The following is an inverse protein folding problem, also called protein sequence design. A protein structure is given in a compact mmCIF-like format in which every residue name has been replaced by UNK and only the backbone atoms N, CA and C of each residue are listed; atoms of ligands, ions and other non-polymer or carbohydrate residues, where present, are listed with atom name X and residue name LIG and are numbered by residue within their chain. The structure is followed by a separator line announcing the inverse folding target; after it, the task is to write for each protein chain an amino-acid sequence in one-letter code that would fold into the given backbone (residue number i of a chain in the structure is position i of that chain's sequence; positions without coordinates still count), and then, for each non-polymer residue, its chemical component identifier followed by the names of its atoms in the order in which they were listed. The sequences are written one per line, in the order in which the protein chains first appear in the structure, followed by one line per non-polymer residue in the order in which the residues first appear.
data_IF_696536607656
#
_entry.id   IF_696536607656
#
_cell.length_a   1.000
_cell.length_b   1.000
_cell.length_c   1.000
_cell.angle_alpha   90.00
_cell.angle_beta   90.00
_cell.angle_gamma   90.00
#
_symmetry.space_group_name_H-M   'P 1'
#
loop_
_entity.id
_entity.type
_entity.pdbx_description
1 polymer ?
#
# COMPACT_ATOMS: atom_id res chain seq x y z
N UNK A 1 -3.73 23.11 0.08
CA UNK A 1 -2.69 22.64 -0.94
C UNK A 1 -3.25 21.60 -2.13
N UNK A 2 -2.79 22.57 -3.55
CA UNK A 2 -3.70 21.77 -4.33
C UNK A 2 -3.05 20.57 -5.12
N UNK A 3 -3.07 19.62 -5.30
CA UNK A 3 -3.13 18.51 -5.85
C UNK A 3 -3.02 18.29 -7.02
N UNK A 4 -2.06 17.90 -7.94
CA UNK A 4 -1.74 17.74 -8.76
C UNK A 4 -2.41 15.96 -9.25
N UNK A 5 -3.61 15.84 -9.07
CA UNK A 5 -3.98 14.63 -9.14
C UNK A 5 -4.95 14.53 -9.97
N UNK A 6 -4.70 13.72 -11.50
CA UNK A 6 -5.59 13.88 -12.49
C UNK A 6 -6.80 13.11 -12.13
N UNK A 7 -6.72 12.30 -11.42
CA UNK A 7 -7.36 11.47 -10.72
C UNK A 7 -9.06 12.17 -9.86
N UNK A 8 -9.32 11.20 -9.68
CA UNK A 8 -10.73 11.28 -8.90
C UNK A 8 -10.83 11.41 -7.52
N UNK A 9 -10.64 13.09 -6.95
CA UNK A 9 -10.04 12.98 -5.55
C UNK A 9 -10.61 12.61 -4.48
N UNK A 10 -11.92 12.34 -4.73
CA UNK A 10 -13.07 11.33 -3.25
C UNK A 10 -12.33 10.06 -3.50
N UNK A 11 -12.42 9.15 -4.76
CA UNK A 11 -11.85 7.83 -4.90
C UNK A 11 -10.27 8.00 -3.95
N UNK A 12 -9.24 8.70 -4.68
CA UNK A 12 -8.20 9.20 -3.95
C UNK A 12 -7.78 9.20 -2.36
N UNK A 13 -8.96 9.73 -1.91
CA UNK A 13 -9.17 9.92 -0.54
C UNK A 13 -9.38 8.25 0.54
N UNK A 14 -10.13 7.73 -0.66
CA UNK A 14 -11.00 6.95 -0.43
C UNK A 14 -9.77 5.71 -0.17
N UNK A 15 -8.81 5.21 -1.18
CA UNK A 15 -7.61 4.62 -1.40
C UNK A 15 -6.82 4.70 0.08
N UNK A 16 -5.99 5.99 0.31
CA UNK A 16 -5.20 6.89 1.50
C UNK A 16 -5.92 6.63 2.39
N UNK A 17 -7.14 5.97 2.83
CA UNK A 17 -7.68 5.74 3.99
C UNK A 17 -7.41 4.29 4.16
N UNK A 18 -8.27 3.37 3.18
CA UNK A 18 -8.13 1.94 3.13
C UNK A 18 -6.58 1.34 3.18
N UNK A 19 -5.36 1.91 2.24
CA UNK A 19 -3.92 2.11 2.92
C UNK A 19 -3.84 2.01 4.04
N UNK A 20 -4.31 2.86 4.99
CA UNK A 20 -4.10 3.67 6.04
C UNK A 20 -4.32 2.32 7.12
N UNK A 21 -5.96 2.28 6.91
CA UNK A 21 -6.39 1.19 7.62
C UNK A 21 -5.40 -0.04 7.79
N UNK A 22 -5.36 -0.57 6.08
CA UNK A 22 -4.40 -1.58 6.31
C UNK A 22 -2.95 -2.06 6.70
N UNK A 23 -2.44 -0.91 6.76
CA UNK A 23 -1.14 -0.43 7.43
C UNK A 23 -0.99 -0.96 9.15
N UNK A 24 -1.85 -0.43 9.50
CA UNK A 24 -2.48 -0.44 10.59
C UNK A 24 -2.71 -1.95 11.09
N UNK A 25 -3.98 -2.82 10.40
CA UNK A 25 -3.82 -4.14 10.59
C UNK A 25 -2.95 -5.00 10.53
N UNK A 26 -1.92 -4.79 9.35
CA UNK A 26 -0.74 -5.15 9.33
C UNK A 26 0.15 -5.41 10.47
N UNK A 27 0.31 -4.35 10.78
CA UNK A 27 0.79 -3.58 12.19
C UNK A 27 0.04 -4.59 13.31
N UNK A 28 -0.37 -5.17 13.46
CA UNK A 28 -1.23 -5.25 14.87
C UNK A 28 -0.61 -6.89 14.79
N UNK A 29 -0.51 -7.56 13.54
CA UNK A 29 0.17 -8.97 13.43
C UNK A 29 1.50 -9.08 14.26
N UNK A 30 2.66 -7.56 14.60
CA UNK A 30 3.85 -7.95 14.83
C UNK A 30 3.29 -7.98 16.29
N UNK A 31 2.46 -7.83 16.59
CA UNK A 31 2.75 -7.41 18.26
C UNK A 31 2.56 -9.13 18.87
N UNK A 32 2.68 -10.15 18.32
CA UNK A 32 2.67 -11.70 18.86
C UNK A 32 4.51 -11.90 19.15
N UNK A 33 5.22 -11.20 18.82
CA UNK A 33 6.59 -11.14 18.97
C UNK A 33 6.94 -10.53 20.21
N UNK A 34 5.72 -10.35 21.19
CA UNK A 34 5.94 -9.50 23.07
C UNK A 34 5.77 -10.95 23.59
N UNK A 35 4.93 -12.00 22.73
CA UNK A 35 4.44 -13.43 23.93
C UNK A 35 5.55 -14.35 22.89
N UNK A 36 6.84 -13.71 22.49
CA UNK A 36 7.57 -15.15 22.22
C UNK A 36 8.66 -15.50 23.08
N UNK A 37 8.93 -14.66 24.61
CA UNK A 37 9.87 -14.78 25.47
C UNK A 37 11.15 -14.15 25.32
N UNK A 38 11.44 -13.51 24.27
CA UNK A 38 12.55 -13.07 23.84
C UNK A 38 12.87 -11.33 25.05
N UNK A 39 14.47 -11.46 25.35
CA UNK A 39 15.06 -10.22 26.14
C UNK A 39 14.04 -9.23 25.24
N UNK A 40 14.47 -7.56 26.58
CA UNK A 40 13.96 -6.56 25.59
C UNK A 40 14.62 -5.72 24.19
N UNK A 41 16.09 -6.36 24.11
CA UNK A 41 16.56 -5.80 22.70
C UNK A 41 16.03 -6.46 21.40
N UNK A 42 16.18 -8.10 22.15
CA UNK A 42 15.64 -9.25 20.56
C UNK A 42 13.86 -8.75 20.39
N UNK A 43 12.85 -8.58 21.73
CA UNK A 43 11.94 -8.15 21.06
C UNK A 43 11.65 -6.86 20.16
N UNK A 44 12.40 -5.59 20.73
CA UNK A 44 12.15 -4.50 19.90
C UNK A 44 12.60 -4.59 18.16
N UNK A 45 13.89 -5.73 18.18
CA UNK A 45 14.51 -6.05 17.04
C UNK A 45 13.08 -6.83 16.39
N UNK A 46 13.17 -8.30 16.89
CA UNK A 46 11.71 -8.56 16.08
C UNK A 46 10.51 -7.40 15.92
N UNK A 47 10.16 -6.91 16.47
CA UNK A 47 9.00 -5.85 16.49
C UNK A 47 9.26 -5.23 14.88
N UNK A 48 10.18 -5.17 15.13
CA UNK A 48 10.76 -4.00 13.92
C UNK A 48 10.66 -4.71 12.13
N UNK A 49 11.55 -5.72 12.65
CA UNK A 49 11.32 -6.53 11.62
C UNK A 49 10.32 -6.89 11.35
N UNK A 50 9.44 -7.50 12.14
CA UNK A 50 7.63 -7.72 11.34
C UNK A 50 7.29 -6.72 11.08
N UNK A 51 7.59 -5.35 11.38
CA UNK A 51 6.99 -4.70 11.16
C UNK A 51 7.65 -3.61 9.57
N UNK A 52 8.65 -4.16 8.77
CA UNK A 52 8.94 -3.63 7.78
C UNK A 52 8.28 -3.67 6.52
N UNK A 53 7.33 -4.89 6.47
CA UNK A 53 5.67 -4.69 5.21
C UNK A 53 5.12 -3.53 5.83
N UNK A 54 4.68 -2.83 6.63
CA UNK A 54 3.87 -1.93 7.23
C UNK A 54 4.75 -0.80 7.18
N UNK A 55 5.87 -0.55 7.22
CA UNK A 55 6.94 0.48 7.10
C UNK A 55 6.93 1.08 5.59
N UNK A 56 7.20 -0.11 4.67
CA UNK A 56 7.52 -0.13 3.35
C UNK A 56 6.08 0.37 2.72
N UNK A 57 5.15 -0.06 3.05
CA UNK A 57 3.80 0.17 2.84
C UNK A 57 3.44 2.14 3.32
N UNK A 58 3.99 2.60 4.37
CA UNK A 58 4.10 3.85 4.69
C UNK A 58 4.46 4.91 3.90
N UNK A 59 5.85 4.26 3.68
CA UNK A 59 6.74 5.16 2.94
C UNK A 59 6.03 5.31 1.54
N UNK A 60 5.49 3.98 1.13
CA UNK A 60 4.50 4.54 -0.20
C UNK A 60 3.40 4.79 -0.41
N UNK A 61 2.48 5.25 0.37
CA UNK A 61 1.69 6.06 1.14
C UNK A 61 2.18 7.25 0.78
N UNK A 62 3.35 7.77 1.97
CA UNK A 62 3.89 9.05 1.48
C UNK A 62 3.75 9.51 0.10
N UNK A 63 4.28 9.04 -0.49
CA UNK A 63 4.84 9.11 -2.01
C UNK A 63 3.16 9.17 -2.71
N UNK A 64 2.33 8.05 -2.73
CA UNK A 64 0.79 8.30 -2.81
C UNK A 64 0.11 9.96 -2.74
N UNK A 65 0.41 10.40 -1.61
CA UNK A 65 -0.02 12.09 -1.04
C UNK A 65 0.43 13.15 -2.56
N UNK A 66 1.54 13.09 -3.23
CA UNK A 66 1.44 13.82 -4.23
C UNK A 66 1.69 13.22 -5.34
N UNK A 67 1.69 11.83 -5.54
CA UNK A 67 1.63 11.19 -6.98
C UNK A 67 1.51 10.13 -6.65
N UNK A 68 0.01 9.77 -6.89
CA UNK A 68 -0.91 8.76 -7.10
C UNK A 68 -0.43 7.21 -7.48
N UNK A 69 -0.26 8.20 -9.44
CA UNK A 69 0.27 6.79 -10.16
C UNK A 69 1.97 6.17 -9.63
N UNK A 70 2.03 7.08 -9.15
CA UNK A 70 4.09 6.38 -8.49
C UNK A 70 3.47 5.84 -7.00
N UNK A 71 2.64 6.17 -6.31
CA UNK A 71 2.12 5.45 -5.36
C UNK A 71 1.68 3.93 -5.55
N UNK A 72 0.72 3.94 -6.47
CA UNK A 72 -0.07 2.80 -6.90
C UNK A 72 0.48 1.83 -7.59
N UNK A 73 1.86 2.58 -7.89
CA UNK A 73 2.58 1.36 -9.26
C UNK A 73 3.94 0.63 -8.58
N UNK A 74 4.45 1.77 -7.23
CA UNK A 74 5.41 1.20 -6.13
C UNK A 74 4.39 0.07 -5.23
N UNK A 75 3.10 0.34 -4.72
CA UNK A 75 2.53 -0.77 -3.85
C UNK A 75 2.51 -2.09 -4.69
N UNK A 76 1.94 -1.89 -6.20
CA UNK A 76 2.15 -3.04 -7.16
C UNK A 76 3.64 -3.99 -7.11
N UNK A 77 4.40 -3.39 -7.03
CA UNK A 77 5.80 -3.36 -7.11
C UNK A 77 6.03 -3.86 -5.60
N UNK A 78 5.51 -3.56 -4.59
CA UNK A 78 6.11 -3.86 -3.05
C UNK A 78 5.55 -4.98 -2.78
N UNK A 79 4.24 -5.14 -3.50
CA UNK A 79 3.67 -6.31 -3.38
C UNK A 79 4.28 -7.87 -3.87
N UNK A 80 4.31 -7.48 -5.32
CA UNK A 80 5.34 -8.31 -6.11
C UNK A 80 6.72 -8.70 -5.79
N UNK A 81 7.32 -7.95 -4.95
CA UNK A 81 8.72 -8.50 -4.83
C UNK A 81 8.32 -9.31 -3.45
N UNK A 82 7.55 -9.27 -2.49
CA UNK A 82 6.95 -9.72 -1.18
C UNK A 82 6.33 -11.10 -1.23
N UNK A 83 5.45 -11.23 -2.64
CA UNK A 83 5.06 -12.38 -2.80
C UNK A 83 5.68 -13.11 -3.57
N UNK A 84 6.78 -12.57 -4.70
CA UNK A 84 7.88 -13.59 -5.00
C UNK A 84 8.98 -13.85 -3.94
N UNK A 85 9.41 -12.87 -3.02
CA UNK A 85 10.08 -13.28 -2.18
C UNK A 85 9.37 -14.60 -1.09
N UNK A 86 8.21 -14.55 -0.52
CA UNK A 86 7.61 -16.12 0.36
C UNK A 86 7.80 -16.87 -0.90
N UNK A 87 7.45 -16.86 -2.01
CA UNK A 87 7.54 -18.18 -2.86
C UNK A 87 8.54 -18.63 -2.99
N UNK A 88 10.16 -18.19 -3.12
CA UNK A 88 11.37 -18.20 -3.01
C UNK A 88 11.64 -19.58 -1.86
N UNK A 89 11.66 -18.30 -0.41
CA UNK A 89 11.74 -19.00 0.53
C UNK A 89 10.41 -20.14 1.09
N UNK A 90 9.67 -20.19 0.69
CA UNK A 90 8.58 -21.57 1.10
C UNK A 90 8.61 -22.38 -0.08
N UNK A 91 8.93 -22.64 -1.49
CA UNK A 91 9.00 -23.11 -2.42
C UNK A 91 7.63 -23.28 -3.11
N UNK A 92 6.70 -22.46 -2.72
CA UNK A 92 5.34 -22.56 -3.00
C UNK A 92 4.20 -21.42 -2.62
N UNK A 93 3.83 -21.01 -3.38
CA UNK A 93 2.81 -20.42 -3.11
C UNK A 93 1.69 -20.85 -2.04
N UNK A 94 1.94 -19.65 -1.33
CA UNK A 94 0.67 -20.38 0.46
C UNK A 94 -0.32 -19.27 0.00
N UNK A 95 -1.54 -20.35 0.24
CA UNK A 95 -2.34 -19.16 0.86
C UNK A 95 -2.80 -18.02 1.18
N UNK A 96 -1.87 -17.96 2.84
CA UNK A 96 -1.95 -17.04 3.70
C UNK A 96 -1.29 -15.97 3.07
N UNK A 97 -0.31 -15.98 1.75
CA UNK A 97 0.62 -15.18 1.41
C UNK A 97 -0.26 -14.00 0.62
N UNK A 98 -1.36 -15.00 -0.51
CA UNK A 98 -2.23 -14.11 -1.11
C UNK A 98 -3.46 -13.69 -0.67
N UNK A 99 -3.50 -13.82 1.18
CA UNK A 99 -4.91 -13.70 1.53
C UNK A 99 -4.24 -12.00 1.58
N UNK A 100 -3.03 -12.25 2.58
CA UNK A 100 -2.52 -11.08 2.94
C UNK A 100 -2.46 -10.30 1.70
N UNK A 101 -1.80 -9.97 1.17
CA UNK A 101 -0.92 -9.13 -0.04
C UNK A 101 -2.20 -8.61 -0.83
N UNK A 102 -3.38 -9.78 -0.81
CA UNK A 102 -4.61 -8.95 -2.00
C UNK A 102 -5.27 -7.68 -1.94
N UNK A 103 -5.23 -7.21 -0.31
CA UNK A 103 -6.27 -6.43 -0.48
C UNK A 103 -4.99 -4.96 -0.84
N UNK A 104 -3.41 -5.19 -0.24
CA UNK A 104 -2.94 -4.23 -0.87
C UNK A 104 -2.96 -4.08 -2.47
N UNK A 105 -2.70 -5.09 -3.03
CA UNK A 105 -2.50 -4.87 -4.38
C UNK A 105 -3.49 -4.57 -5.21
N UNK A 106 -4.89 -4.77 -4.86
CA UNK A 106 -6.57 -4.44 -4.94
C UNK A 106 -6.09 -2.47 -4.91
N UNK A 107 -5.80 -2.35 -3.79
CA UNK A 107 -5.55 -0.87 -3.36
C UNK A 107 -4.54 -0.07 -4.33
N UNK A 108 -3.45 -1.16 -4.74
CA UNK A 108 -2.31 -0.44 -5.85
C UNK A 108 -3.01 -0.30 -7.32
N UNK A 109 -3.74 -1.37 -7.49
CA UNK A 109 -4.50 -1.39 -8.82
C UNK A 109 -4.95 -0.07 -8.74
N UNK A 110 -6.07 0.21 -7.75
CA UNK A 110 -7.05 0.97 -7.73
C UNK A 110 -6.89 2.68 -8.17
N UNK A 111 -5.25 2.65 -7.14
CA UNK A 111 -4.68 4.05 -7.55
C UNK A 111 -4.12 4.30 -8.91
N UNK A 112 -3.82 3.38 -9.24
CA UNK A 112 -3.90 3.86 -11.42
C UNK A 112 -4.81 3.67 -12.22
N UNK A 113 -5.74 2.89 -11.63
CA UNK A 113 -6.48 3.03 -12.42
C UNK A 113 -7.82 4.39 -12.16
N UNK A 114 -7.43 5.02 -10.95
CA UNK A 114 -8.13 6.17 -10.33
C UNK A 114 -7.54 7.44 -11.17
N UNK A 115 -6.34 7.71 -11.53
CA UNK A 115 -5.27 8.38 -12.07
C UNK A 115 -5.53 8.03 -13.49
N UNK A 116 -5.69 6.94 -14.53
CA UNK A 116 -5.51 6.94 -15.56
C UNK A 116 -6.78 6.72 -16.58
N UNK A 117 -8.24 6.70 -15.75
CA UNK A 117 -9.12 6.12 -16.54
C UNK A 117 -9.96 7.44 -15.61
N UNK A 118 -10.54 7.52 -13.92
CA UNK A 118 -11.32 8.22 -13.46
C UNK A 118 -10.88 9.40 -13.22
N UNK A 119 -9.86 10.17 -13.88
CA UNK A 119 -9.53 11.66 -13.84
C UNK A 119 -10.34 12.29 -14.63
N UNK A 120 -10.83 13.36 -14.33
CA UNK A 120 -11.76 14.41 -14.96
C UNK A 120 -10.74 14.33 -15.99
N UNK A 121 -10.97 14.24 -16.99
CA UNK A 121 -11.04 15.43 -18.68
C UNK A 121 -11.51 16.42 -18.18
N UNK A 122 -10.91 17.40 -18.06
CA UNK A 122 -11.21 19.01 -18.32
C UNK A 122 -12.44 18.72 -19.20
N UNK A 123 -13.38 18.78 -19.23
CA UNK A 123 -14.08 18.71 -20.78
C UNK A 123 -13.84 20.30 -21.14
N UNK A 124 -13.60 20.69 -22.43
CA UNK A 124 -13.42 21.37 -23.42
C UNK A 124 -14.63 22.29 -23.15
N UNK A 125 -14.85 22.80 -22.19
CA UNK A 125 -15.76 24.16 -22.14
C UNK A 125 -14.69 25.43 -22.32
N UNK A 126 -14.41 25.77 -23.30
CA UNK A 126 -14.20 26.86 -23.71
C UNK A 126 -15.40 27.47 -24.29
N UNK A 127 -16.48 28.44 -23.62
CA UNK A 127 -17.79 28.45 -24.72
C UNK A 127 -16.92 28.99 -25.70
N UNK A 128 -17.53 28.99 -27.17
CA UNK A 128 -17.75 29.93 -28.48
C UNK A 128 -17.66 31.28 -27.80
N UNK A 129 -17.54 32.55 -27.16
CA UNK A 129 -17.02 33.76 -27.62
C UNK A 129 -16.85 34.69 -26.46
#
# INVERSE_FOLDING_TARGET
MKTSDRGNTFVSWTLRFLLIVTIFFWGLFSLDVFNEGYNFLETVGAFLVHNIPSLLMIIVLIIAWKRENVGGALLLLLVLCFVIFFIIQSGRLMYGTLIMFGLPFLIGVMFLVNYYFLGKKQEEEKPPY
#
